data_IF_866261085472
#
_entry.id   IF_866261085472
#
_cell.length_a   1.000
_cell.length_b   1.000
_cell.length_c   1.000
_cell.angle_alpha   90.00
_cell.angle_beta   90.00
_cell.angle_gamma   90.00
#
_symmetry.space_group_name_H-M   'P 1'
#
loop_
_entity.id
_entity.type
_entity.pdbx_description
1 polymer ?
#
# COMPACT_ATOMS: atom_id res chain seq x y z
N UNK A 1 10.34 -43.40 -29.56
CA UNK A 1 9.85 -41.82 -28.55
C UNK A 1 10.22 -41.29 -27.82
N UNK A 2 11.88 -40.23 -27.59
CA UNK A 2 12.28 -40.51 -26.84
C UNK A 2 12.68 -38.86 -26.56
N UNK A 3 12.50 -37.99 -27.28
CA UNK A 3 12.65 -36.37 -28.05
C UNK A 3 12.08 -35.20 -27.05
N UNK A 4 10.85 -35.47 -26.76
CA UNK A 4 9.69 -34.34 -26.18
C UNK A 4 10.19 -33.93 -24.55
N UNK A 5 11.02 -35.08 -23.62
CA UNK A 5 10.79 -34.67 -22.57
C UNK A 5 12.21 -33.94 -22.43
N UNK A 6 13.38 -33.55 -23.14
CA UNK A 6 14.41 -33.15 -22.95
C UNK A 6 14.20 -31.80 -23.10
N UNK A 7 13.60 -30.94 -24.42
CA UNK A 7 13.22 -29.44 -24.56
C UNK A 7 12.25 -28.99 -23.47
N UNK A 8 11.81 -29.39 -22.36
CA UNK A 8 11.18 -29.12 -21.10
C UNK A 8 11.78 -28.94 -20.21
N UNK A 9 12.91 -29.74 -20.10
CA UNK A 9 14.00 -29.54 -18.89
C UNK A 9 15.01 -28.12 -18.92
N UNK A 10 15.19 -27.65 -20.32
CA UNK A 10 15.89 -26.70 -20.65
C UNK A 10 15.69 -25.54 -20.68
N UNK A 11 14.13 -25.40 -21.11
CA UNK A 11 13.36 -24.20 -20.64
C UNK A 11 13.23 -23.94 -19.60
N UNK A 12 13.30 -24.99 -18.75
CA UNK A 12 12.88 -24.49 -16.94
C UNK A 12 14.11 -24.13 -16.31
N UNK A 13 15.33 -24.58 -16.32
CA UNK A 13 16.47 -24.11 -16.12
C UNK A 13 17.22 -22.29 -16.70
N UNK A 14 16.87 -22.26 -18.04
CA UNK A 14 17.09 -20.48 -18.58
C UNK A 14 15.83 -19.64 -18.04
N UNK A 15 14.96 -20.33 -17.20
CA UNK A 15 14.11 -19.63 -16.17
C UNK A 15 15.09 -19.44 -15.13
N UNK A 16 15.66 -20.22 -15.14
CA UNK A 16 16.03 -20.04 -12.88
C UNK A 16 17.03 -19.04 -13.02
N UNK A 17 17.69 -19.28 -14.67
CA UNK A 17 19.05 -17.74 -14.23
C UNK A 17 19.01 -16.51 -14.61
N UNK A 18 17.55 -16.46 -15.30
CA UNK A 18 17.40 -14.77 -15.37
C UNK A 18 16.93 -13.89 -14.34
N UNK A 19 16.15 -15.08 -13.76
CA UNK A 19 14.73 -14.84 -12.37
C UNK A 19 16.39 -14.45 -11.34
N UNK A 20 17.22 -14.01 -11.30
CA UNK A 20 18.21 -13.35 -10.31
C UNK A 20 17.21 -11.84 -9.94
N UNK A 21 16.11 -12.17 -9.62
CA UNK A 21 15.17 -11.35 -8.69
C UNK A 21 15.81 -10.62 -7.44
N UNK A 22 16.39 -9.44 -7.16
CA UNK A 22 16.17 -9.08 -5.88
C UNK A 22 15.32 -8.95 -5.02
N UNK A 23 16.02 -9.48 -3.58
CA UNK A 23 14.95 -10.10 -3.14
C UNK A 23 14.06 -8.93 -2.10
N UNK A 24 13.94 -8.27 -2.95
CA UNK A 24 13.95 -6.72 -1.92
C UNK A 24 11.93 -7.17 -1.52
N UNK A 25 11.61 -7.46 -0.61
CA UNK A 25 10.54 -6.62 -0.20
C UNK A 25 10.00 -5.65 -0.38
N UNK A 26 8.75 -5.71 -0.76
CA UNK A 26 7.68 -4.13 -0.69
C UNK A 26 7.66 -4.09 0.52
N UNK A 27 7.71 -3.21 1.06
CA UNK A 27 7.64 -2.56 2.57
C UNK A 27 6.42 -1.87 2.93
N UNK A 28 5.42 -1.38 1.80
CA UNK A 28 4.07 -1.03 1.76
C UNK A 28 3.12 -2.44 2.62
N UNK A 29 2.81 -2.20 3.63
CA UNK A 29 1.88 -3.20 4.01
C UNK A 29 0.40 -2.35 4.38
N UNK A 30 -0.62 -3.47 4.19
CA UNK A 30 -1.87 -3.54 4.79
C UNK A 30 -2.00 -3.34 6.79
N UNK A 31 -2.37 -1.93 7.09
CA UNK A 31 -1.96 -1.53 8.21
C UNK A 31 -3.76 -1.76 8.77
N UNK A 32 -3.86 -2.89 10.02
CA UNK A 32 -5.45 -2.92 10.29
C UNK A 32 -5.19 -1.71 11.46
N UNK A 33 -5.73 -0.71 10.68
CA UNK A 33 -6.65 -0.15 11.63
C UNK A 33 -7.31 -0.51 13.09
N UNK A 34 -7.23 0.40 14.29
CA UNK A 34 -8.28 0.03 15.18
C UNK A 34 -9.57 0.71 15.08
N UNK A 35 -10.21 1.26 16.08
CA UNK A 35 -11.67 1.47 16.33
C UNK A 35 -11.59 3.13 15.56
N UNK A 36 -10.27 4.16 15.40
CA UNK A 36 -10.24 5.39 15.43
C UNK A 36 -10.05 5.88 14.12
N UNK A 37 -9.53 4.68 13.18
CA UNK A 37 -9.07 4.53 11.91
C UNK A 37 -9.83 4.42 10.72
N UNK A 38 -11.03 4.78 9.89
CA UNK A 38 -12.17 3.98 9.72
C UNK A 38 -11.65 4.03 7.58
N UNK A 39 -12.56 4.19 7.33
CA UNK A 39 -13.13 4.45 5.43
C UNK A 39 -11.87 2.96 4.84
N UNK A 40 -10.95 3.53 3.86
CA UNK A 40 -10.68 2.93 2.92
C UNK A 40 -9.66 2.08 4.01
N UNK A 41 -8.98 0.74 2.77
CA UNK A 41 -8.18 0.54 3.36
C UNK A 41 -6.50 0.81 3.41
N UNK A 42 -5.79 1.02 4.57
CA UNK A 42 -4.85 1.97 4.91
C UNK A 42 -3.71 0.93 4.02
N UNK A 43 -2.54 1.65 3.60
CA UNK A 43 -1.66 0.69 3.06
C UNK A 43 -0.53 1.64 2.91
N UNK A 44 0.61 1.80 4.07
CA UNK A 44 1.32 2.61 4.25
C UNK A 44 3.12 1.90 4.78
N UNK A 45 4.01 2.61 4.74
CA UNK A 45 5.46 1.91 4.84
C UNK A 45 5.80 1.49 6.06
N UNK A 46 6.14 0.71 6.74
CA UNK A 46 6.10 -0.66 7.28
C UNK A 46 7.12 0.91 8.68
N UNK A 47 7.76 1.80 8.51
CA UNK A 47 8.47 2.75 9.53
C UNK A 47 7.35 3.71 9.61
N UNK A 48 6.42 4.09 8.85
CA UNK A 48 5.17 4.72 8.94
C UNK A 48 4.08 4.11 10.36
N UNK A 49 3.93 2.91 10.43
CA UNK A 49 3.23 2.02 11.15
C UNK A 49 3.21 2.48 12.64
N UNK A 50 4.21 3.17 13.31
CA UNK A 50 4.39 3.62 14.87
C UNK A 50 3.67 4.98 14.63
N UNK A 51 3.69 5.99 13.56
CA UNK A 51 3.41 6.94 13.30
C UNK A 51 1.12 6.83 13.16
N UNK A 52 1.07 5.59 12.92
CA UNK A 52 -0.17 5.26 12.52
C UNK A 52 -0.96 5.02 13.98
N UNK A 53 -0.25 4.20 14.75
CA UNK A 53 -0.71 3.87 16.08
C UNK A 53 -0.50 4.83 17.10
N UNK A 54 0.10 5.78 17.00
CA UNK A 54 0.08 7.16 17.59
C UNK A 54 -1.01 8.12 17.00
N UNK A 55 -1.49 8.34 15.74
CA UNK A 55 -2.32 8.55 15.21
C UNK A 55 -3.50 8.32 15.68
N UNK A 56 -3.82 7.18 16.11
CA UNK A 56 -5.20 6.87 16.82
C UNK A 56 -5.18 6.65 18.20
N UNK A 57 -4.19 6.76 18.96
CA UNK A 57 -4.28 7.45 20.20
C UNK A 57 -4.81 9.01 20.19
N UNK A 58 -4.25 9.88 19.34
CA UNK A 58 -4.37 11.03 19.39
C UNK A 58 -6.11 11.13 18.89
N UNK A 59 -6.78 10.49 18.15
CA UNK A 59 -7.70 10.32 17.24
C UNK A 59 -8.45 9.90 18.10
N UNK A 60 -8.26 8.57 19.22
CA UNK A 60 -9.09 8.76 20.26
C UNK A 60 -9.32 9.71 21.45
N UNK A 61 -8.29 10.03 21.45
CA UNK A 61 -8.38 11.03 22.97
C UNK A 61 -9.13 12.57 22.57
N UNK A 62 -9.15 13.04 20.98
CA UNK A 62 -9.62 13.88 20.46
C UNK A 62 -11.29 13.50 20.51
N UNK A 63 -11.93 12.20 20.29
CA UNK A 63 -13.03 11.49 20.10
C UNK A 63 -13.29 11.63 18.95
N UNK A 64 -13.02 11.84 17.83
CA UNK A 64 -12.71 11.97 16.54
C UNK A 64 -12.76 10.29 15.96
N UNK A 65 -12.90 9.95 14.78
CA UNK A 65 -12.53 9.03 13.38
C UNK A 65 -11.81 9.97 12.64
N UNK A 66 -10.64 9.44 11.93
CA UNK A 66 -9.96 9.26 10.89
C UNK A 66 -10.09 8.75 9.86
N UNK A 67 -11.39 9.05 8.37
CA UNK A 67 -11.75 8.54 8.02
C UNK A 67 -10.57 8.66 6.57
N UNK A 68 -10.12 7.27 6.19
CA UNK A 68 -9.23 7.51 5.13
C UNK A 68 -10.06 7.21 3.67
N UNK A 69 -9.57 8.13 2.89
CA UNK A 69 -10.32 8.30 1.63
C UNK A 69 -9.21 8.00 0.08
N UNK A 70 -7.96 7.91 0.77
CA UNK A 70 -6.85 7.33 -0.04
C UNK A 70 -5.71 7.27 0.79
N UNK A 71 -5.11 6.25 -0.13
CA UNK A 71 -3.51 5.82 0.63
C UNK A 71 -2.83 5.21 -0.60
N UNK A 72 -1.32 4.86 0.08
CA UNK A 72 -0.57 4.33 -1.21
C UNK A 72 -1.24 3.81 -2.78
N UNK A 73 -0.95 3.98 -3.51
CA UNK A 73 -0.85 3.42 -4.92
C UNK A 73 0.24 3.18 -5.83
N UNK A 74 0.19 2.37 -6.66
CA UNK A 74 1.04 2.41 -7.70
C UNK A 74 0.66 3.00 -8.81
N UNK A 75 2.49 3.47 -9.44
CA UNK A 75 2.64 3.98 -10.54
C UNK A 75 2.36 3.64 -11.58
N UNK A 76 2.11 3.75 -12.70
CA UNK A 76 2.34 2.76 -13.92
C UNK A 76 3.93 2.47 -14.52
N UNK A 77 4.27 3.71 -13.96
CA UNK A 77 5.66 3.96 -13.99
C UNK A 77 6.17 4.64 -13.03
N UNK A 78 7.29 3.67 -12.57
CA UNK A 78 8.16 4.30 -11.00
C UNK A 78 9.01 5.60 -10.99
N UNK A 79 9.03 5.52 -12.18
CA UNK A 79 9.86 6.99 -12.62
C UNK A 79 8.98 8.52 -12.83
N UNK A 80 8.14 7.77 -13.31
CA UNK A 80 7.02 9.11 -13.09
C UNK A 80 6.73 10.14 -12.11
N UNK A 81 6.87 11.06 -12.56
CA UNK A 81 6.55 12.11 -11.83
C UNK A 81 5.18 12.18 -11.32
N UNK A 82 4.85 12.93 -10.07
CA UNK A 82 3.60 13.02 -8.97
C UNK A 82 3.68 14.25 -8.31
N UNK A 83 2.55 14.82 -8.86
CA UNK A 83 2.24 15.94 -8.12
C UNK A 83 2.36 16.09 -6.06
N UNK A 84 3.00 16.99 -5.89
CA UNK A 84 3.15 17.17 -4.74
C UNK A 84 2.52 17.01 -3.53
N UNK A 85 1.09 17.05 -3.77
CA UNK A 85 0.18 16.71 -2.90
C UNK A 85 0.39 15.33 -2.83
N UNK A 86 0.43 14.68 -3.87
CA UNK A 86 0.28 12.80 -3.65
C UNK A 86 2.21 12.44 -3.08
N UNK A 87 2.74 12.68 -2.94
CA UNK A 87 4.26 12.81 -3.17
C UNK A 87 4.22 12.03 -1.70
N UNK A 88 3.99 12.24 -1.14
CA UNK A 88 4.08 11.03 0.66
C UNK A 88 3.35 10.25 0.73
N UNK A 89 1.99 10.10 -0.64
CA UNK A 89 1.35 8.72 -0.53
C UNK A 89 1.75 8.11 -1.42
N UNK A 90 2.41 7.97 -2.17
CA UNK A 90 2.77 6.97 -3.55
C UNK A 90 3.93 6.57 -3.20
N UNK A 91 4.46 6.91 -1.78
CA UNK A 91 5.73 6.26 -0.85
C UNK A 91 4.93 5.09 0.30
N UNK A 92 3.82 5.68 0.83
CA UNK A 92 3.39 5.35 1.72
C UNK A 92 3.96 5.80 3.49
N UNK A 93 3.76 7.27 3.21
CA UNK A 93 4.50 7.66 4.06
C UNK A 93 3.54 8.94 4.31
N UNK A 94 2.40 8.85 3.86
CA UNK A 94 1.47 9.84 3.48
C UNK A 94 0.19 9.18 3.53
N UNK A 95 -1.27 9.51 3.49
CA UNK A 95 -2.47 9.47 2.97
C UNK A 95 -3.47 10.63 3.04
N UNK A 96 -4.73 10.13 2.33
CA UNK A 96 -5.99 11.44 2.71
C UNK A 96 -6.71 11.13 3.57
N UNK A 97 -7.24 12.22 3.93
CA UNK A 97 -8.19 11.60 5.54
C UNK A 97 -9.47 13.43 5.15
N UNK A 98 -10.49 12.47 6.25
CA UNK A 98 -11.27 13.53 6.97
C UNK A 98 -11.79 13.11 8.20
N UNK A 99 -11.63 14.48 8.56
CA UNK A 99 -12.03 14.04 10.00
C UNK A 99 -13.98 14.02 10.60
N UNK A 100 -14.29 12.47 10.98
CA UNK A 100 -15.61 12.52 11.91
C UNK A 100 -15.53 12.15 12.97
N UNK A 101 -17.26 12.52 13.38
CA UNK A 101 -17.73 11.96 14.79
C UNK A 101 -17.37 10.41 14.86
N UNK A 102 -17.82 10.35 15.90
CA UNK A 102 -17.72 8.74 16.87
C UNK A 102 -19.41 8.37 15.95
N UNK A 103 -19.91 8.60 15.47
CA UNK A 103 -20.99 8.23 14.76
C UNK A 103 -20.94 8.32 13.52
N UNK A 104 -19.84 8.15 13.13
CA UNK A 104 -18.95 8.22 11.48
C UNK A 104 -19.92 9.45 10.93
N UNK A 105 -20.30 10.79 11.32
CA UNK A 105 -21.07 11.95 11.01
C UNK A 105 -19.75 13.16 10.62
N UNK A 106 -19.52 13.68 9.30
CA UNK A 106 -18.44 14.55 8.55
C UNK A 106 -18.08 15.89 10.09
N UNK A 107 -17.19 15.74 10.06
CA UNK A 107 -16.83 16.84 11.29
C UNK A 107 -15.96 18.08 10.35
N UNK A 108 -14.69 17.51 9.73
CA UNK A 108 -13.80 18.25 8.86
C UNK A 108 -13.61 17.57 7.30
N UNK A 109 -13.72 18.47 6.52
CA UNK A 109 -13.26 17.52 5.01
C UNK A 109 -12.03 18.46 4.81
N UNK A 110 -11.61 18.29 3.67
CA UNK A 110 -10.60 19.49 2.69
C UNK A 110 -11.20 21.05 2.73
N UNK A 111 -12.00 21.36 2.70
CA UNK A 111 -12.53 22.74 2.82
C UNK A 111 -12.55 22.95 4.60
N UNK A 112 -12.60 22.47 5.22
CA UNK A 112 -13.08 22.95 6.73
C UNK A 112 -11.05 22.58 6.98
N UNK A 113 -10.18 21.94 6.51
CA UNK A 113 -8.68 21.24 6.83
C UNK A 113 -8.23 22.63 6.17
N UNK A 114 -8.59 23.18 5.46
CA UNK A 114 -7.97 24.20 4.58
C UNK A 114 -8.10 25.63 5.17
N UNK A 115 -9.27 26.00 6.16
CA UNK A 115 -9.13 27.23 7.39
C UNK A 115 -8.55 26.54 8.79
N UNK A 116 -7.31 27.30 8.42
CA UNK A 116 -6.60 27.01 9.72
C UNK A 116 -6.35 28.63 10.45
N UNK A 117 -6.83 28.28 11.91
CA UNK A 117 -7.55 27.54 12.08
C UNK A 117 -8.57 27.24 12.04
N UNK A 118 -9.12 26.08 12.92
CA UNK A 118 -10.42 25.67 12.39
C UNK A 118 -11.15 25.98 14.03
N UNK A 119 -12.79 26.21 13.88
CA UNK A 119 -13.42 26.19 14.86
C UNK A 119 -13.75 25.50 15.51
N UNK A 120 -13.97 23.65 14.88
CA UNK A 120 -14.35 22.93 15.31
C UNK A 120 -13.32 22.00 16.73
N UNK A 121 -14.19 22.25 17.71
CA UNK A 121 -12.90 21.77 19.10
C UNK A 121 -12.36 20.63 18.67
N UNK A 122 -13.18 19.48 18.29
CA UNK A 122 -12.63 18.21 17.54
C UNK A 122 -11.69 17.63 16.77
N UNK A 123 -11.90 18.77 15.52
CA UNK A 123 -10.81 18.76 14.61
C UNK A 123 -9.37 19.64 15.39
N UNK A 124 -9.69 20.79 15.74
CA UNK A 124 -8.80 21.60 16.58
C UNK A 124 -7.99 20.62 17.46
N UNK A 125 -8.12 19.97 18.51
CA UNK A 125 -8.07 18.62 19.57
C UNK A 125 -6.74 17.84 18.30
N UNK A 126 -7.74 17.21 17.61
CA UNK A 126 -6.81 16.16 16.60
C UNK A 126 -5.19 16.52 16.02
N UNK A 127 -5.71 17.52 15.20
CA UNK A 127 -4.81 18.90 14.47
C UNK A 127 -3.40 18.83 14.92
N UNK A 128 -3.78 19.30 16.85
CA UNK A 128 -2.61 20.09 17.71
C UNK A 128 -1.92 18.97 17.67
N UNK A 129 -2.87 17.37 18.00
CA UNK A 129 -1.84 16.06 18.07
C UNK A 129 -1.32 15.76 17.07
N UNK A 130 -1.57 15.83 15.61
CA UNK A 130 -0.86 15.63 14.86
C UNK A 130 0.52 16.78 14.97
N UNK A 131 0.52 17.61 15.41
CA UNK A 131 1.51 18.53 14.97
C UNK A 131 2.42 18.10 16.09
N UNK A 132 2.21 17.83 17.14
CA UNK A 132 3.07 17.29 18.57
C UNK A 132 3.64 15.55 18.19
N UNK A 133 2.50 15.13 16.91
CA UNK A 133 3.28 13.84 16.64
C UNK A 133 4.72 14.00 15.81
N UNK A 134 4.76 15.69 15.49
CA UNK A 134 5.91 15.54 14.22
C UNK A 134 5.46 15.45 12.82
N UNK A 135 3.80 15.04 12.37
CA UNK A 135 3.15 15.26 11.68
C UNK A 135 2.68 15.98 10.57
N UNK A 136 2.69 16.36 9.63
CA UNK A 136 2.30 17.51 8.56
C UNK A 136 0.70 17.52 8.07
N UNK A 137 -0.33 18.41 8.35
CA UNK A 137 -1.31 18.76 6.82
C UNK A 137 -0.90 20.50 6.48
N UNK A 138 -1.43 20.61 5.34
CA UNK A 138 -1.30 21.95 5.35
C UNK A 138 -2.40 22.92 4.52
N UNK A 139 -2.43 23.92 4.25
CA UNK A 139 -3.63 24.63 4.12
C UNK A 139 -3.64 24.36 2.05
N UNK A 140 -2.42 24.17 1.51
CA UNK A 140 -2.22 23.47 -0.20
C UNK A 140 -2.66 22.26 -0.09
N UNK A 141 -2.36 21.18 0.91
CA UNK A 141 -2.89 20.19 0.62
C UNK A 141 -3.97 19.27 2.06
N UNK A 142 -4.29 20.17 2.60
CA UNK A 142 -5.49 19.66 3.82
C UNK A 142 -5.44 18.71 3.97
N UNK A 143 -6.35 17.60 3.15
CA UNK A 143 -6.52 16.26 3.28
C UNK A 143 -5.72 15.44 3.43
N UNK A 144 -4.52 15.84 3.46
CA UNK A 144 -3.11 14.91 3.68
C UNK A 144 -2.56 14.88 5.20
N UNK A 145 -2.57 13.50 5.56
CA UNK A 145 -1.51 13.34 7.07
C UNK A 145 -0.21 12.94 6.28
N UNK A 146 1.04 13.71 6.10
CA UNK A 146 1.72 12.97 5.94
C UNK A 146 3.29 13.20 7.48
N UNK A 147 4.57 12.30 7.58
CA UNK A 147 5.82 12.90 7.80
C UNK A 147 6.56 14.02 7.35
N UNK A 148 6.21 14.61 6.38
CA UNK A 148 6.80 15.28 6.10
C UNK A 148 7.95 14.78 4.74
N UNK A 149 8.45 13.11 4.30
CA UNK A 149 9.33 12.36 4.08
C UNK A 149 10.21 13.29 3.00
N UNK A 150 8.98 13.63 1.74
CA UNK A 150 9.11 14.65 0.58
C UNK A 150 9.81 15.90 0.84
N UNK A 151 9.60 16.90 1.59
CA UNK A 151 10.04 18.09 1.79
C UNK A 151 11.35 17.72 2.45
N UNK A 152 11.69 17.04 3.45
CA UNK A 152 12.70 16.61 4.63
C UNK A 152 14.02 16.05 3.34
N UNK A 153 13.33 15.56 2.22
CA UNK A 153 14.70 14.64 1.57
C UNK A 153 14.58 15.06 -0.68
N UNK A 154 14.34 16.35 -0.54
CA UNK A 154 13.75 16.76 -2.19
C UNK A 154 14.85 15.80 -2.92
N UNK A 155 16.28 15.51 -2.81
CA UNK A 155 17.13 15.56 -3.34
C UNK A 155 16.89 13.46 -3.73
N UNK A 156 17.01 12.81 -2.65
CA UNK A 156 17.05 11.42 -2.39
C UNK A 156 15.25 10.86 -2.57
N UNK A 157 14.77 12.14 -2.51
CA UNK A 157 13.13 11.09 -2.40
C UNK A 157 13.16 10.41 -4.30
N UNK A 158 13.17 11.38 -5.29
CA UNK A 158 12.81 10.37 -6.31
C UNK A 158 13.62 9.02 -6.22
N UNK A 159 14.71 9.03 -5.85
CA UNK A 159 15.32 7.65 -5.71
C UNK A 159 14.71 6.73 -4.95
N UNK A 160 13.94 6.70 -3.57
CA UNK A 160 13.29 6.44 -2.94
C UNK A 160 12.25 5.59 -3.25
N UNK A 161 11.58 6.99 -4.18
CA UNK A 161 9.76 6.65 -4.81
C UNK A 161 10.29 5.44 -5.47
N UNK A 162 11.77 5.51 -6.36
CA UNK A 162 10.93 4.75 -7.74
C UNK A 162 11.58 3.44 -6.91
N UNK A 163 12.48 3.11 -5.91
CA UNK A 163 12.65 1.71 -5.33
C UNK A 163 11.55 1.37 -4.89
N UNK A 164 10.62 1.93 -3.97
CA UNK A 164 9.32 1.86 -2.96
C UNK A 164 8.65 1.00 -4.45
N UNK A 165 8.05 1.94 -5.83
CA UNK A 165 7.42 1.74 -6.65
C UNK A 165 7.95 0.54 -6.96
N UNK A 166 9.43 0.25 -7.42
CA UNK A 166 9.66 -1.30 -8.46
C UNK A 166 9.71 -2.21 -7.29
N UNK A 167 9.75 -2.24 -6.18
CA UNK A 167 10.17 -3.45 -5.25
C UNK A 167 8.24 -3.73 -4.87
N UNK A 168 7.37 -2.82 -4.82
CA UNK A 168 6.08 -3.58 -4.44
C UNK A 168 5.12 -3.62 -6.21
N UNK A 169 5.91 -3.26 -7.34
CA UNK A 169 5.61 -4.01 -8.67
C UNK A 169 5.75 -5.54 -8.85
N UNK A 170 7.21 -5.57 -8.82
CA UNK A 170 8.11 -6.80 -9.10
C UNK A 170 7.11 -8.30 -7.42
N UNK A 171 7.24 -7.71 -6.57
CA UNK A 171 6.25 -8.38 -5.73
C UNK A 171 4.89 -8.67 -6.46
N UNK A 172 4.08 -8.04 -6.93
CA UNK A 172 2.60 -7.95 -7.60
C UNK A 172 3.08 -8.63 -8.71
N UNK A 173 3.75 -8.60 -9.56
CA UNK A 173 4.00 -9.37 -10.42
C UNK A 173 3.98 -11.13 -9.95
N UNK A 174 5.50 -11.34 -9.41
CA UNK A 174 5.76 -12.48 -8.26
C UNK A 174 4.90 -13.20 -8.19
N UNK A 175 3.90 -12.66 -7.47
CA UNK A 175 2.16 -13.20 -7.10
C UNK A 175 1.18 -14.02 -7.73
N UNK A 176 1.42 -12.75 -8.94
CA UNK A 176 0.43 -13.49 -10.16
C UNK A 176 0.51 -14.45 -11.05
N UNK A 177 2.05 -14.44 -11.09
CA UNK A 177 2.85 -15.34 -11.84
C UNK A 177 2.73 -16.46 -11.04
N UNK A 178 3.20 -16.68 -9.94
CA UNK A 178 2.63 -18.23 -9.13
C UNK A 178 1.16 -18.61 -8.99
N UNK A 179 0.58 -17.60 -8.85
CA UNK A 179 -1.11 -17.94 -8.81
C UNK A 179 -1.45 -18.63 -9.85
N UNK A 180 -0.58 -18.27 -10.93
CA UNK A 180 -1.04 -18.92 -12.79
C UNK A 180 -0.61 -20.18 -12.79
N UNK A 181 1.10 -20.07 -12.12
CA UNK A 181 1.74 -21.67 -12.26
C UNK A 181 1.06 -22.82 -10.99
N UNK A 182 0.16 -22.13 -10.46
CA UNK A 182 -0.34 -23.15 -9.47
C UNK A 182 -1.53 -24.09 -10.26
N UNK A 183 -2.28 -22.86 -11.28
CA UNK A 183 -3.41 -22.99 -11.86
C UNK A 183 -2.68 -24.24 -12.67
N UNK A 184 -1.81 -24.01 -13.65
CA UNK A 184 -1.60 -24.60 -14.54
C UNK A 184 -1.27 -25.87 -13.79
N UNK A 185 -0.62 -26.47 -12.97
CA UNK A 185 -0.23 -27.64 -12.30
C UNK A 185 -1.72 -28.08 -11.60
N UNK A 186 -2.36 -27.68 -11.08
CA UNK A 186 -3.70 -27.99 -10.65
C UNK A 186 -4.58 -28.81 -11.95
N UNK A 187 -4.21 -28.00 -12.64
CA UNK A 187 -5.41 -28.54 -13.82
C UNK A 187 -4.92 -29.68 -14.86
N UNK A 188 -3.26 -29.78 -14.41
CA UNK A 188 -2.51 -31.22 -15.36
C UNK A 188 -2.58 -32.63 -14.50
N UNK A 189 -3.07 -32.35 -13.03
CA UNK A 189 -3.34 -33.45 -12.62
C UNK A 189 -4.40 -34.00 -12.13
N UNK A 190 -5.54 -32.72 -12.92
CA UNK A 190 -7.02 -33.09 -12.84
C UNK A 190 -7.09 -34.10 -14.04
N UNK A 191 -6.55 -33.77 -15.21
CA UNK A 191 -6.22 -34.30 -16.30
C UNK A 191 -5.92 -35.89 -16.33
N UNK A 192 -4.75 -36.28 -15.08
CA UNK A 192 -4.20 -37.24 -15.29
C UNK A 192 -5.38 -38.18 -14.15
N UNK A 193 -5.97 -37.88 -13.45
CA UNK A 193 -6.88 -38.64 -12.71
C UNK A 193 -7.83 -39.54 -13.45
N UNK A 194 -8.38 -38.37 -14.58
CA UNK A 194 -9.22 -38.93 -15.25
C UNK A 194 -9.30 -40.38 -16.03
N UNK A 195 -7.89 -40.02 -16.76
CA UNK A 195 -7.18 -41.20 -17.69
C UNK A 195 -7.15 -42.27 -16.72
N UNK A 196 -6.52 -41.96 -15.80
CA UNK A 196 -6.62 -43.51 -14.96
C UNK A 196 -7.60 -44.31 -14.62
N UNK A 197 -8.88 -43.72 -14.20
CA UNK A 197 -10.09 -44.20 -14.05
C UNK A 197 -10.55 -45.01 -15.04
N UNK A 198 -10.11 -44.99 -16.34
CA UNK A 198 -10.76 -45.84 -17.52
C UNK A 198 -10.17 -47.10 -17.68
N UNK A 199 -8.82 -47.23 -17.12
CA UNK A 199 -8.13 -48.16 -17.51
C UNK A 199 -8.64 -49.47 -16.47
N UNK A 200 -9.38 -49.01 -15.08
CA UNK A 200 -9.71 -50.45 -14.86
C UNK A 200 -11.11 -50.81 -14.86
N UNK A 201 -11.68 -50.59 -15.95
CA UNK A 201 -12.83 -51.68 -16.17
C UNK A 201 -12.79 -52.36 -17.68
N UNK A 202 -12.13 -53.03 -17.26
CA UNK A 202 -11.82 -54.11 -18.27
C UNK A 202 -11.72 -55.54 -17.47
#
# INVERSE_FOLDING_TARGET
>A
MQGHTVVFLFLLVALTEGLFFTTSKCLIKKYKAGKYIVGDQLLVHDDFKDRVTSLESVAKTCKVHIYVKGTYYQLQNPAQQVLVADADVVIGHGFNFEIRDENNALICNKVCLSKTPTDLPEAKCFLQGLTNLGLTWSRYYPDVISDNTYASNTNGYQALKTDIQTKCQGEKLKRQLVRALRRMYDEEQESNDENDSDENKK
#
